data_IF_479052143494
#
_entry.id   IF_479052143494
#
_cell.length_a   1.000
_cell.length_b   1.000
_cell.length_c   1.000
_cell.angle_alpha   90.00
_cell.angle_beta   90.00
_cell.angle_gamma   90.00
#
_symmetry.space_group_name_H-M   'P 1'
#
loop_
_entity.id
_entity.type
_entity.pdbx_description
1 polymer ?
#
# COMPACT_ATOMS: atom_id res chain seq x y z
N UNK A 1 13.33 0.35 -25.60
CA UNK A 1 12.05 -0.80 -25.61
C UNK A 1 11.50 -0.98 -24.48
N UNK A 2 10.70 -0.44 -23.55
CA UNK A 2 9.98 -1.12 -22.35
C UNK A 2 9.25 -2.53 -22.83
N UNK A 3 9.90 -3.56 -21.97
CA UNK A 3 9.31 -4.70 -22.45
C UNK A 3 8.01 -4.79 -21.53
N UNK A 4 6.88 -5.99 -21.93
CA UNK A 4 5.56 -6.10 -21.09
C UNK A 4 5.67 -7.12 -20.04
N UNK A 5 5.12 -6.89 -18.84
CA UNK A 5 5.11 -7.56 -17.88
C UNK A 5 5.43 -8.64 -18.20
N UNK A 6 5.27 -9.99 -18.04
CA UNK A 6 5.25 -11.26 -18.12
C UNK A 6 3.55 -11.62 -17.38
N UNK A 7 2.57 -11.22 -17.88
CA UNK A 7 0.72 -11.50 -17.19
C UNK A 7 1.32 -12.89 -15.98
N UNK A 8 0.89 -12.98 -15.18
CA UNK A 8 0.63 -13.78 -14.33
C UNK A 8 -0.47 -14.76 -14.88
N UNK A 9 -0.50 -15.79 -14.58
CA UNK A 9 -2.28 -16.60 -15.12
C UNK A 9 -3.31 -16.26 -14.28
N UNK A 10 -3.76 -15.74 -14.78
CA UNK A 10 -5.11 -15.67 -14.65
C UNK A 10 -6.12 -16.41 -14.01
N UNK A 11 -6.16 -16.16 -12.51
CA UNK A 11 -7.04 -17.43 -11.94
C UNK A 11 -8.83 -16.43 -12.08
N UNK A 12 -9.12 -16.73 -13.30
CA UNK A 12 -10.42 -16.26 -13.67
C UNK A 12 -11.50 -17.26 -12.62
N UNK A 13 -12.19 -16.66 -11.34
CA UNK A 13 -13.10 -16.50 -10.88
C UNK A 13 -13.93 -16.03 -11.59
N UNK A 14 -14.80 -16.90 -12.33
CA UNK A 14 -16.09 -16.79 -13.13
C UNK A 14 -17.28 -17.20 -12.04
N UNK A 15 -17.46 -15.74 -11.18
CA UNK A 15 -18.29 -16.18 -10.46
C UNK A 15 -19.61 -15.12 -10.58
N UNK A 16 -20.73 -15.81 -11.72
CA UNK A 16 -22.20 -15.39 -11.95
C UNK A 16 -22.86 -14.67 -11.14
N UNK A 17 -23.10 -13.38 -12.58
CA UNK A 17 -24.12 -12.62 -11.61
C UNK A 17 -25.79 -13.31 -11.45
N UNK A 18 -26.52 -13.22 -10.62
CA UNK A 18 -27.87 -12.92 -10.94
C UNK A 18 -28.77 -12.27 -8.81
N UNK A 19 -29.13 -11.50 -8.95
CA UNK A 19 -30.73 -11.41 -9.29
C UNK A 19 -31.23 -9.90 -8.99
N UNK A 20 -32.07 -9.48 -10.07
CA UNK A 20 -32.74 -8.12 -9.69
C UNK A 20 -33.91 -8.56 -8.47
N UNK A 21 -34.39 -7.35 -7.74
CA UNK A 21 -35.31 -7.01 -6.69
C UNK A 21 -35.61 -5.74 -6.58
N UNK A 22 -36.59 -5.46 -7.43
CA UNK A 22 -37.19 -3.79 -7.68
C UNK A 22 -38.22 -3.98 -5.96
N UNK A 23 -38.14 -3.18 -5.49
CA UNK A 23 -39.11 -2.61 -4.39
C UNK A 23 -39.33 -1.14 -4.53
N UNK A 24 -40.74 -0.78 -4.41
CA UNK A 24 -40.62 0.83 -4.32
C UNK A 24 -41.05 1.59 -3.28
N UNK A 25 -40.78 2.56 -3.13
CA UNK A 25 -41.00 3.87 -2.65
C UNK A 25 -42.14 3.68 -1.49
N UNK A 26 -41.46 3.82 -0.05
CA UNK A 26 -42.58 5.06 0.47
C UNK A 26 -41.55 6.13 0.90
N UNK A 27 -42.05 7.67 1.01
CA UNK A 27 -41.54 8.80 1.53
C UNK A 27 -41.92 9.47 2.78
N UNK A 28 -40.63 9.61 3.83
CA UNK A 28 -40.83 10.28 4.53
C UNK A 28 -39.97 11.77 4.71
N UNK A 29 -40.28 12.84 4.29
CA UNK A 29 -39.44 13.63 4.37
C UNK A 29 -39.05 14.49 5.99
N UNK A 30 -37.97 13.55 6.45
CA UNK A 30 -37.60 14.22 7.81
C UNK A 30 -36.11 14.97 7.48
N UNK A 31 -35.48 16.28 7.35
CA UNK A 31 -34.56 16.63 7.01
C UNK A 31 -33.80 16.97 8.65
N UNK A 32 -33.55 15.89 9.60
CA UNK A 32 -32.72 15.72 10.03
C UNK A 32 -31.58 16.49 9.93
N UNK A 33 -31.09 17.52 10.02
CA UNK A 33 -29.66 18.16 9.58
C UNK A 33 -28.60 17.45 10.71
N UNK A 34 -28.22 16.05 10.12
CA UNK A 34 -26.92 15.53 10.73
C UNK A 34 -25.82 16.77 11.47
N UNK A 35 -25.19 16.81 12.57
CA UNK A 35 -24.32 17.04 12.59
C UNK A 35 -22.99 16.98 11.15
N UNK A 36 -22.54 17.32 10.90
CA UNK A 36 -21.72 17.24 10.37
C UNK A 36 -20.13 17.32 11.18
N UNK A 37 -20.07 15.88 11.21
CA UNK A 37 -18.66 15.84 12.07
C UNK A 37 -17.42 16.12 11.13
N UNK A 38 -16.83 17.48 11.70
CA UNK A 38 -15.76 18.04 10.78
C UNK A 38 -14.97 17.03 10.61
N UNK A 39 -14.74 16.16 9.77
CA UNK A 39 -14.19 14.76 9.72
C UNK A 39 -12.58 15.58 9.99
N UNK A 40 -12.01 15.38 11.08
CA UNK A 40 -10.74 15.65 11.97
C UNK A 40 -10.17 15.03 10.89
N UNK A 41 -8.94 15.03 10.05
CA UNK A 41 -8.22 14.23 9.17
C UNK A 41 -7.42 13.95 9.75
N UNK A 42 -7.50 12.41 9.56
CA UNK A 42 -6.90 10.95 10.21
C UNK A 42 -5.30 11.13 9.54
N UNK A 43 -4.35 11.60 10.47
CA UNK A 43 -3.52 11.98 10.32
C UNK A 43 -2.55 10.62 10.23
N UNK A 44 -1.67 10.16 9.36
CA UNK A 44 -0.42 9.22 10.13
C UNK A 44 0.60 9.83 11.30
N UNK A 45 1.12 9.29 12.44
CA UNK A 45 2.11 10.00 13.32
C UNK A 45 3.29 8.89 12.76
N UNK A 46 4.22 9.83 12.99
CA UNK A 46 5.76 9.56 12.70
C UNK A 46 5.79 7.91 13.96
N UNK A 47 6.51 7.13 13.95
CA UNK A 47 6.49 5.74 15.08
C UNK A 47 8.04 4.85 14.66
N UNK A 48 8.27 4.26 15.38
CA UNK A 48 9.51 3.23 15.18
C UNK A 48 8.59 1.82 15.83
N UNK A 49 8.44 0.88 15.49
CA UNK A 49 8.18 -0.54 15.56
C UNK A 49 9.22 -1.51 15.34
N UNK A 50 9.33 -2.11 16.81
CA UNK A 50 10.79 -3.09 16.56
C UNK A 50 9.80 -4.86 16.68
N UNK A 51 10.08 -5.24 15.64
CA UNK A 51 9.52 -6.88 15.44
C UNK A 51 10.52 -7.85 15.75
N UNK A 52 10.35 -8.82 16.79
CA UNK A 52 11.15 -10.42 16.42
C UNK A 52 10.39 -11.19 15.45
N UNK A 53 11.42 -11.87 14.41
CA UNK A 53 10.79 -13.14 13.71
C UNK A 53 12.04 -14.17 14.09
N UNK A 54 11.77 -14.86 13.01
CA UNK A 54 13.00 -16.15 13.04
C UNK A 54 12.70 -16.62 10.71
N UNK A 55 13.81 -16.62 10.54
CA UNK A 55 14.31 -16.87 9.35
C UNK A 55 15.01 -18.21 9.46
N UNK A 56 14.63 -19.52 8.88
CA UNK A 56 15.30 -20.58 8.75
C UNK A 56 15.88 -21.29 9.93
N UNK A 57 15.36 -21.29 11.75
CA UNK A 57 15.60 -21.06 12.22
C UNK A 57 16.69 -20.38 13.08
N UNK A 58 16.74 -18.60 12.77
CA UNK A 58 17.37 -17.81 13.27
C UNK A 58 16.77 -16.68 13.81
N UNK A 59 16.82 -16.06 14.90
CA UNK A 59 16.37 -14.84 15.07
C UNK A 59 16.64 -13.67 14.29
N UNK A 60 15.68 -12.96 13.79
CA UNK A 60 15.80 -11.63 13.60
C UNK A 60 15.10 -10.68 14.09
N UNK A 61 15.90 -9.34 14.48
CA UNK A 61 15.16 -8.24 14.85
C UNK A 61 14.90 -7.48 13.00
N UNK A 62 13.56 -6.90 13.25
CA UNK A 62 12.55 -6.19 12.09
C UNK A 62 12.61 -4.29 12.79
N UNK A 63 13.27 -3.91 12.37
CA UNK A 63 12.72 -1.95 12.58
C UNK A 63 12.13 -1.54 11.42
N UNK A 64 11.06 -1.01 11.82
CA UNK A 64 10.31 -0.63 11.12
C UNK A 64 9.95 1.05 11.11
N UNK A 65 10.40 1.84 10.79
CA UNK A 65 9.91 3.44 11.15
C UNK A 65 9.24 4.24 9.79
N UNK A 66 8.02 4.96 10.61
CA UNK A 66 7.32 5.95 9.95
C UNK A 66 7.88 7.13 10.08
N UNK A 67 8.40 7.91 9.00
CA UNK A 67 8.88 9.63 9.55
C UNK A 67 8.48 10.45 8.42
N UNK A 68 8.04 11.95 8.68
CA UNK A 68 8.02 12.73 8.01
C UNK A 68 9.19 13.39 7.39
N UNK A 69 8.75 13.44 6.02
CA UNK A 69 9.62 13.69 4.63
C UNK A 69 9.69 15.04 4.39
N UNK A 70 10.01 15.35 3.46
CA UNK A 70 10.19 16.69 2.63
C UNK A 70 8.43 17.14 1.84
N UNK A 71 8.34 18.16 1.40
CA UNK A 71 6.90 18.47 0.90
C UNK A 71 5.51 17.73 1.36
N UNK A 72 5.79 17.16 2.42
CA UNK A 72 4.40 16.52 3.43
C UNK A 72 4.31 15.01 2.94
N UNK A 73 6.14 14.59 2.57
CA UNK A 73 5.92 13.21 2.34
C UNK A 73 5.89 12.42 3.71
N UNK A 74 5.46 10.92 3.75
CA UNK A 74 6.12 10.36 4.28
C UNK A 74 7.01 9.24 4.10
N UNK A 75 8.10 8.95 4.67
CA UNK A 75 9.01 7.67 4.62
C UNK A 75 8.98 6.89 5.58
N UNK A 76 8.54 5.39 4.85
CA UNK A 76 8.49 4.16 5.89
C UNK A 76 9.64 2.87 5.40
N UNK A 77 10.38 3.24 6.57
CA UNK A 77 11.72 2.01 6.26
C UNK A 77 11.25 0.88 7.26
N UNK A 78 11.36 -0.18 6.55
CA UNK A 78 11.06 -1.61 6.78
C UNK A 78 12.63 -2.32 6.59
N UNK A 79 12.88 -3.03 7.77
CA UNK A 79 14.46 -3.49 7.17
C UNK A 79 14.88 -4.64 8.65
N UNK A 80 15.39 -5.64 8.38
CA UNK A 80 16.14 -6.59 9.42
C UNK A 80 17.19 -7.38 9.10
N UNK A 81 18.41 -7.30 9.45
CA UNK A 81 19.54 -8.69 9.08
C UNK A 81 20.06 -9.05 10.05
N UNK A 82 20.36 -10.53 9.45
CA UNK A 82 21.38 -11.41 10.23
C UNK A 82 22.01 -11.78 9.25
N UNK A 83 24.15 -11.93 10.42
CA UNK A 83 24.82 -11.99 9.60
C UNK A 83 25.08 -11.55 7.87
N UNK A 84 24.97 -12.30 6.62
CA UNK A 84 25.06 -11.83 5.58
C UNK A 84 23.22 -11.99 5.13
N UNK A 85 22.96 -12.72 5.68
CA UNK A 85 21.01 -12.33 4.74
C UNK A 85 20.39 -11.35 5.48
N UNK A 86 19.78 -10.47 4.97
CA UNK A 86 18.58 -9.86 5.37
C UNK A 86 18.11 -8.93 4.16
N UNK A 87 17.02 -7.56 4.69
CA UNK A 87 16.26 -6.89 3.43
C UNK A 87 16.34 -5.45 3.99
N UNK A 88 15.86 -4.18 3.45
CA UNK A 88 15.58 -3.16 3.70
C UNK A 88 14.44 -2.93 2.51
N UNK A 89 13.61 -2.39 3.09
CA UNK A 89 12.43 -1.40 2.56
C UNK A 89 12.43 -0.29 2.44
N UNK A 90 11.89 0.42 1.84
CA UNK A 90 11.92 1.99 2.07
C UNK A 90 10.20 2.38 1.03
N UNK A 91 9.77 3.06 1.30
CA UNK A 91 8.75 3.32 0.70
C UNK A 91 8.59 4.99 0.42
N UNK A 92 7.82 5.39 0.17
CA UNK A 92 7.86 7.05 -0.21
C UNK A 92 6.29 7.52 -0.58
N UNK A 93 5.62 8.18 0.06
CA UNK A 93 4.02 8.21 -0.14
C UNK A 93 3.24 9.63 0.55
N UNK A 94 2.43 10.04 0.52
CA UNK A 94 1.60 11.05 0.37
C UNK A 94 0.25 10.33 0.92
N UNK A 95 -0.67 11.41 1.86
CA UNK A 95 -1.62 11.33 2.27
C UNK A 95 -2.24 12.21 1.95
N UNK A 96 -3.55 12.09 1.14
CA UNK A 96 -4.30 12.83 0.33
C UNK A 96 -5.55 12.54 0.75
N UNK A 97 -6.76 13.07 1.39
CA UNK A 97 -8.20 13.29 1.56
C UNK A 97 -8.33 11.63 2.13
N UNK A 98 -7.39 11.24 3.43
CA UNK A 98 -7.10 9.68 4.09
C UNK A 98 -6.62 8.60 2.99
N UNK A 99 -6.26 8.88 2.03
CA UNK A 99 -6.11 7.99 1.00
C UNK A 99 -4.62 8.02 0.70
N UNK A 100 -3.62 7.21 0.85
CA UNK A 100 -2.57 6.95 0.39
C UNK A 100 -1.86 7.24 -1.26
N UNK A 101 -1.10 7.99 -1.43
CA UNK A 101 -0.82 8.50 -3.02
C UNK A 101 1.40 7.88 -2.99
N UNK A 102 1.44 6.83 -3.27
CA UNK A 102 2.64 5.89 -3.59
C UNK A 102 3.35 6.97 -4.34
N UNK A 103 4.37 7.14 -4.47
CA UNK A 103 5.70 8.00 -5.01
C UNK A 103 6.43 7.07 -5.66
N UNK A 104 7.01 6.44 -4.40
CA UNK A 104 8.06 5.38 -4.92
C UNK A 104 8.20 3.67 -4.14
N UNK A 105 9.02 2.75 -4.47
CA UNK A 105 9.22 1.90 -3.15
C UNK A 105 10.05 1.24 -3.71
N UNK A 106 11.21 0.63 -2.71
CA UNK A 106 12.47 0.55 -3.02
C UNK A 106 12.46 -0.91 -2.06
N UNK A 107 12.80 -2.28 -2.82
CA UNK A 107 12.97 -3.05 -1.87
C UNK A 107 14.29 -3.99 -2.25
N UNK A 108 15.25 -3.97 -1.20
CA UNK A 108 16.76 -4.89 -1.16
C UNK A 108 16.60 -6.00 -0.69
N UNK A 109 16.96 -7.17 -1.19
CA UNK A 109 17.28 -8.32 -0.57
C UNK A 109 18.73 -9.04 -0.64
N UNK A 110 19.42 -9.28 0.68
CA UNK A 110 21.14 -9.64 0.38
C UNK A 110 20.51 -11.63 1.40
N UNK A 111 21.52 -12.20 0.82
CA UNK A 111 22.23 -13.68 1.20
C UNK A 111 22.46 -14.35 -0.27
N UNK A 112 22.09 -15.26 -0.89
CA UNK A 112 22.67 -16.46 -1.67
C UNK A 112 22.45 -15.64 -2.89
N UNK A 113 21.38 -15.02 -3.22
CA UNK A 113 21.24 -14.41 -3.99
C UNK A 113 20.59 -12.90 -3.55
N UNK A 114 21.09 -12.30 -4.29
CA UNK A 114 20.63 -10.37 -3.97
C UNK A 114 19.49 -10.42 -4.87
N UNK A 115 18.27 -9.83 -4.51
CA UNK A 115 16.48 -9.44 -4.99
C UNK A 115 16.64 -7.71 -4.72
N UNK A 116 16.51 -7.57 -5.79
CA UNK A 116 16.14 -5.72 -6.13
C UNK A 116 14.82 -5.78 -6.99
N UNK A 117 14.01 -4.99 -5.81
CA UNK A 117 12.54 -4.72 -6.79
C UNK A 117 12.07 -3.27 -6.36
N UNK A 118 11.57 -2.29 -7.48
CA UNK A 118 11.62 -0.88 -7.48
C UNK A 118 10.22 -0.60 -8.10
N UNK A 119 9.09 0.23 -7.45
CA UNK A 119 8.04 0.64 -8.10
C UNK A 119 8.54 1.98 -8.07
N UNK A 120 8.35 2.73 -9.36
CA UNK A 120 8.02 4.60 -8.95
C UNK A 120 6.65 4.82 -9.58
N UNK A 121 6.22 5.24 -9.00
CA UNK A 121 4.55 5.74 -9.54
C UNK A 121 4.76 7.33 -10.49
N UNK A 122 3.64 7.24 -11.17
CA UNK A 122 3.62 8.54 -12.18
C UNK A 122 2.23 8.70 -12.62
N UNK A 123 2.11 9.13 -11.69
CA UNK A 123 0.17 9.23 -11.60
C UNK A 123 0.22 10.27 -13.20
N UNK A 124 0.71 11.25 -13.49
CA UNK A 124 0.21 11.94 -14.61
C UNK A 124 0.82 11.57 -16.01
N UNK A 125 1.42 10.25 -15.90
CA UNK A 125 1.66 9.50 -17.17
C UNK A 125 0.43 8.13 -16.87
N UNK A 126 -0.26 8.15 -16.00
CA UNK A 126 -1.14 6.50 -15.28
C UNK A 126 -0.19 6.06 -15.63
N UNK A 127 1.02 5.71 -15.29
CA UNK A 127 2.19 4.22 -15.03
C UNK A 127 2.75 3.98 -13.62
N UNK A 128 3.30 2.94 -13.66
CA UNK A 128 4.30 2.69 -12.88
C UNK A 128 4.92 1.50 -13.64
N UNK A 129 6.80 2.45 -13.71
CA UNK A 129 8.08 1.61 -13.58
C UNK A 129 8.21 0.78 -12.77
N UNK A 130 7.87 -0.64 -13.14
CA UNK A 130 8.63 -1.55 -12.05
C UNK A 130 9.88 -2.28 -12.62
N UNK A 131 10.87 -2.36 -11.63
CA UNK A 131 11.86 -2.95 -11.87
C UNK A 131 11.60 -4.47 -11.18
N UNK A 132 11.92 -5.92 -12.46
CA UNK A 132 11.85 -6.94 -12.00
C UNK A 132 12.78 -7.67 -12.82
N UNK A 133 13.74 -8.58 -11.75
CA UNK A 133 14.75 -8.98 -12.37
C UNK A 133 15.53 -8.58 -12.96
N UNK A 134 16.07 -6.95 -12.92
CA UNK A 134 16.81 -6.46 -13.69
C UNK A 134 16.31 -5.75 -14.66
N UNK A 135 15.12 -5.75 -15.43
CA UNK A 135 14.39 -5.73 -16.23
C UNK A 135 13.37 -4.21 -15.83
N UNK A 136 13.51 -3.27 -16.85
CA UNK A 136 12.02 -2.51 -16.61
C UNK A 136 10.78 -2.83 -17.40
N UNK A 137 9.49 -2.35 -16.85
CA UNK A 137 8.34 -2.66 -16.96
C UNK A 137 7.64 -1.36 -16.82
N UNK A 138 6.22 -1.59 -17.66
CA UNK A 138 5.66 -0.30 -17.36
C UNK A 138 4.22 -1.09 -16.91
N UNK A 139 3.99 -0.66 -16.07
CA UNK A 139 2.58 -1.33 -15.61
C UNK A 139 1.32 -0.12 -15.47
N UNK A 140 0.00 -0.32 -15.85
CA UNK A 140 -0.65 0.71 -15.55
C UNK A 140 -0.89 1.58 -14.50
N UNK A 141 -1.45 2.58 -14.20
CA UNK A 141 -1.59 3.03 -12.85
C UNK A 141 -3.62 3.18 -12.64
N UNK A 142 -3.82 2.80 -11.75
CA UNK A 142 -5.38 3.10 -11.79
C UNK A 142 -5.90 3.97 -10.69
N UNK A 143 -4.59 4.77 -10.29
CA UNK A 143 -5.49 5.92 -9.44
C UNK A 143 -4.99 4.93 -7.46
N UNK A 144 -5.32 3.99 -7.45
CA UNK A 144 -5.77 3.36 -6.27
C UNK A 144 -4.59 2.11 -6.19
N UNK A 145 -3.60 1.77 -7.12
CA UNK A 145 -2.64 1.17 -6.73
C UNK A 145 -2.23 1.36 -5.97
N UNK A 146 -1.82 0.36 -4.92
CA UNK A 146 -0.26 0.74 -3.86
C UNK A 146 0.40 -0.60 -3.70
N UNK A 147 1.75 -0.27 -3.15
CA UNK A 147 2.59 -1.30 -2.89
C UNK A 147 2.39 -1.99 -1.44
N UNK A 148 3.35 -3.20 -1.41
CA UNK A 148 2.72 -3.36 -0.05
C UNK A 148 3.27 -3.06 1.78
N UNK A 149 3.71 -2.06 1.38
CA UNK A 149 4.19 -1.08 2.70
C UNK A 149 2.97 0.00 2.91
N UNK A 150 2.42 0.44 1.74
CA UNK A 150 1.31 1.27 2.08
C UNK A 150 0.11 0.88 1.57
N UNK A 151 0.24 -0.39 1.33
CA UNK A 151 -1.17 -1.19 1.58
C UNK A 151 -1.59 -1.40 3.26
N UNK A 152 -0.41 -1.78 4.10
CA UNK A 152 -0.65 -1.81 5.16
C UNK A 152 -0.42 -0.72 6.28
N UNK A 153 -0.31 0.29 5.59
CA UNK A 153 -0.44 2.03 6.51
C UNK A 153 -1.68 2.61 5.80
N UNK A 154 -2.26 2.24 4.69
CA UNK A 154 -3.57 2.47 3.81
C UNK A 154 -4.58 1.98 5.27
N UNK A 155 -3.98 0.71 5.41
CA UNK A 155 -5.41 0.17 6.45
C UNK A 155 -5.01 0.67 8.06
N UNK A 156 -3.87 0.81 8.45
CA UNK A 156 -4.15 1.32 9.84
C UNK A 156 -4.63 2.97 9.12
N UNK A 157 -4.44 3.68 8.08
CA UNK A 157 -5.15 5.35 7.90
C UNK A 157 -6.97 5.14 8.37
N UNK A 158 -7.07 4.22 7.71
CA UNK A 158 -8.86 3.23 7.55
C UNK A 158 -9.43 3.58 9.44
N UNK A 159 -8.51 2.33 10.19
CA UNK A 159 -8.36 1.85 11.60
C UNK A 159 -8.73 2.61 12.14
N UNK A 160 -7.52 4.01 11.96
CA UNK A 160 -7.62 5.53 13.07
C UNK A 160 -8.99 6.37 12.54
N UNK A 161 -9.75 6.09 11.01
CA UNK A 161 -10.68 6.87 10.98
C UNK A 161 -11.62 6.42 11.71
N UNK A 162 -11.80 5.07 12.22
CA UNK A 162 -13.16 5.05 13.10
C UNK A 162 -13.39 3.87 12.17
N UNK A 163 -13.05 4.00 11.10
CA UNK A 163 -14.16 2.30 10.10
C UNK A 163 -13.68 0.98 10.66
N UNK A 164 -14.66 0.30 10.96
CA UNK A 164 -14.41 -0.84 11.28
C UNK A 164 -14.11 -2.06 9.87
N UNK A 165 -12.96 -3.30 10.16
CA UNK A 165 -12.73 -4.15 8.92
C UNK A 165 -13.67 -4.55 7.90
N UNK A 166 -12.96 -3.69 6.69
CA UNK A 166 -14.18 -4.21 5.30
C UNK A 166 -14.17 -5.43 5.56
N UNK A 167 -15.73 -5.99 5.84
CA UNK A 167 -16.43 -7.83 5.06
C UNK A 167 -15.66 -8.48 4.16
#
# INVERSE_FOLDING_TARGET
>A
MAKQYPQPASITSRWIARRLGIWALLALSGAAALPSSATAATELRPYTAQYKTTARGIDMAITRTLEQGENDSYVLTNGGKILVVGFHEVGVFHVEGGQIKPESYVYQGSGLVNRRRELHFDPAAGQIKSLYKDNWYQLPYSGATLDRMTQLEQLRLTLLAGETEPD
#
